data_IF_471343341149
#
_entry.id   IF_471343341149
#
_cell.length_a   1.000
_cell.length_b   1.000
_cell.length_c   1.000
_cell.angle_alpha   90.00
_cell.angle_beta   90.00
_cell.angle_gamma   90.00
#
_symmetry.space_group_name_H-M   'P 1'
#
loop_
_entity.id
_entity.type
_entity.pdbx_description
1 polymer ?
#
# COMPACT_ATOMS: atom_id res chain seq x y z
N UNK A 1 2.18 24.72 -2.79
CA UNK A 1 1.05 24.34 -2.84
C UNK A 1 0.59 23.02 -3.02
N UNK A 2 0.10 21.85 -2.42
CA UNK A 2 -0.26 20.55 -3.13
C UNK A 2 -1.34 20.62 -3.82
N UNK A 3 -1.71 20.46 -5.11
CA UNK A 3 -2.55 20.02 -6.04
C UNK A 3 -3.09 18.77 -5.98
N UNK A 4 -4.39 18.71 -5.24
CA UNK A 4 -5.43 17.17 -5.46
C UNK A 4 -6.33 17.28 -5.91
N UNK A 5 -7.28 16.48 -5.54
CA UNK A 5 -8.82 16.14 -5.49
C UNK A 5 -9.68 17.27 -4.66
N UNK A 6 -10.51 17.85 -5.07
CA UNK A 6 -10.96 19.64 -4.78
C UNK A 6 -10.38 20.61 -4.59
N UNK A 7 -9.03 20.30 -5.06
CA UNK A 7 -8.46 22.15 -5.31
C UNK A 7 -9.22 22.49 -6.79
N UNK A 8 -9.16 23.66 -6.63
CA UNK A 8 -9.70 24.74 -7.92
C UNK A 8 -8.82 26.03 -8.12
N UNK A 9 -8.77 26.44 -9.38
CA UNK A 9 -8.14 27.34 -9.91
C UNK A 9 -7.07 27.27 -11.47
N UNK A 10 -6.43 28.56 -11.20
CA UNK A 10 -5.65 27.80 -12.89
C UNK A 10 -4.53 27.36 -12.76
N UNK A 11 -4.06 26.70 -11.43
CA UNK A 11 -2.71 25.98 -11.46
C UNK A 11 -3.46 24.70 -11.71
N UNK A 12 -4.76 24.14 -11.42
CA UNK A 12 -5.36 23.18 -12.20
C UNK A 12 -5.61 23.39 -13.49
N UNK A 13 -6.17 24.26 -13.68
CA UNK A 13 -6.54 24.34 -15.37
C UNK A 13 -4.47 23.61 -16.18
N UNK A 14 -4.09 24.31 -15.47
CA UNK A 14 -2.47 24.59 -16.18
C UNK A 14 -2.42 22.73 -16.47
N UNK A 15 -2.12 22.12 -15.11
CA UNK A 15 -2.16 20.90 -14.83
C UNK A 15 -3.07 19.85 -15.70
N UNK A 16 -4.18 20.71 -15.72
CA UNK A 16 -5.10 19.62 -16.63
C UNK A 16 -5.21 19.65 -18.10
N UNK A 17 -4.38 21.07 -18.26
CA UNK A 17 -3.88 21.26 -19.89
C UNK A 17 -2.43 20.15 -20.22
N UNK A 18 -1.98 20.30 -19.30
CA UNK A 18 -0.65 19.68 -19.70
C UNK A 18 -0.75 18.29 -19.46
N UNK A 19 -1.71 17.44 -18.98
CA UNK A 19 -1.94 16.02 -18.78
C UNK A 19 -2.61 15.56 -20.30
N UNK A 20 -4.07 16.31 -20.53
CA UNK A 20 -3.90 16.59 -21.72
C UNK A 20 -3.52 16.40 -23.28
N UNK A 21 -2.15 17.25 -23.46
CA UNK A 21 -1.12 17.14 -23.89
C UNK A 21 -0.30 16.27 -23.89
N UNK A 22 -0.18 15.55 -22.67
CA UNK A 22 0.62 14.40 -22.66
C UNK A 22 -0.41 12.94 -22.89
N UNK A 23 -1.51 13.19 -23.30
CA UNK A 23 -2.42 12.23 -23.62
C UNK A 23 -3.25 11.52 -22.58
N UNK A 24 -3.17 12.26 -21.53
CA UNK A 24 -3.98 11.61 -20.40
C UNK A 24 -5.25 12.32 -20.20
N UNK A 25 -6.30 12.13 -20.75
CA UNK A 25 -7.46 12.89 -21.05
C UNK A 25 -8.16 13.10 -19.54
N UNK A 26 -8.22 14.36 -19.07
CA UNK A 26 -9.01 14.76 -18.33
C UNK A 26 -10.16 15.58 -18.01
N UNK A 27 -10.35 15.17 -19.43
CA UNK A 27 -11.93 16.41 -19.73
C UNK A 27 -10.96 17.55 -20.57
N UNK A 28 -12.58 18.69 -20.18
CA UNK A 28 -12.16 19.88 -20.39
C UNK A 28 -11.44 20.19 -19.28
N UNK A 29 -10.35 21.42 -18.96
CA UNK A 29 -9.30 21.59 -18.45
C UNK A 29 -10.19 23.12 -18.11
N UNK A 30 -11.32 22.50 -16.67
CA UNK A 30 -11.52 23.21 -16.36
C UNK A 30 -11.68 24.14 -14.72
N UNK A 31 -9.86 23.71 -14.57
CA UNK A 31 -9.91 24.30 -13.32
C UNK A 31 -10.27 23.66 -12.15
N UNK A 32 -11.06 22.19 -12.31
CA UNK A 32 -11.74 21.51 -10.74
C UNK A 32 -10.83 20.11 -10.84
N UNK A 33 -9.83 20.27 -10.03
CA UNK A 33 -9.25 18.67 -9.55
C UNK A 33 -10.95 17.79 -9.17
N UNK A 34 -11.32 17.40 -9.96
CA UNK A 34 -12.41 16.24 -9.76
C UNK A 34 -11.60 14.90 -9.60
N UNK A 35 -12.51 13.61 -9.71
CA UNK A 35 -12.07 12.06 -9.95
C UNK A 35 -11.50 11.94 -11.42
N UNK A 36 -11.75 12.85 -12.57
CA UNK A 36 -11.60 12.45 -13.97
C UNK A 36 -10.34 13.24 -13.80
N UNK A 37 -9.48 14.07 -12.82
CA UNK A 37 -8.46 14.43 -12.77
C UNK A 37 -7.58 13.53 -12.58
N UNK A 38 -8.31 13.57 -10.97
CA UNK A 38 -7.62 12.35 -10.02
C UNK A 38 -6.52 11.24 -10.65
N UNK A 39 -7.64 10.61 -11.22
CA UNK A 39 -7.33 9.17 -12.08
C UNK A 39 -6.76 9.23 -13.32
N UNK A 40 -6.45 10.63 -13.90
CA UNK A 40 -5.43 10.48 -15.07
C UNK A 40 -3.63 11.31 -14.15
N UNK A 41 -3.85 11.62 -12.87
CA UNK A 41 -2.93 11.90 -12.49
C UNK A 41 -1.92 10.55 -11.74
N UNK A 42 -2.94 9.53 -11.15
CA UNK A 42 -2.71 8.61 -10.66
C UNK A 42 -1.84 7.93 -12.18
N UNK A 43 -2.68 7.29 -13.40
CA UNK A 43 -2.16 7.04 -14.47
C UNK A 43 -0.78 7.62 -15.03
N UNK A 44 -0.13 8.74 -14.86
CA UNK A 44 0.64 9.49 -15.27
C UNK A 44 2.05 9.41 -14.24
N UNK A 45 1.76 9.01 -12.87
CA UNK A 45 2.41 8.52 -11.70
C UNK A 45 2.80 7.37 -12.11
N UNK A 46 2.09 6.40 -12.23
CA UNK A 46 2.52 4.63 -12.27
C UNK A 46 2.73 4.72 -13.93
N UNK A 47 2.85 5.57 -14.92
CA UNK A 47 3.88 5.42 -16.00
C UNK A 47 5.32 6.29 -16.03
N UNK A 48 5.12 6.96 -15.09
CA UNK A 48 6.51 7.85 -14.53
C UNK A 48 7.27 6.80 -13.51
N UNK A 49 6.80 5.81 -13.23
CA UNK A 49 7.50 5.14 -11.95
C UNK A 49 7.06 6.14 -10.17
N UNK A 50 6.54 7.14 -10.14
CA UNK A 50 5.99 7.51 -9.42
C UNK A 50 4.88 6.42 -8.60
N UNK A 51 4.37 7.17 -7.02
CA UNK A 51 3.33 6.21 -6.50
C UNK A 51 2.39 6.91 -6.96
N UNK A 52 1.38 6.06 -7.32
CA UNK A 52 -0.17 6.62 -8.00
C UNK A 52 -1.20 6.83 -7.03
N UNK A 53 -1.09 7.90 -6.05
CA UNK A 53 -1.68 9.01 -5.19
C UNK A 53 -2.64 9.78 -5.41
N UNK A 54 -3.09 10.06 -6.97
CA UNK A 54 -3.08 11.03 -7.22
C UNK A 54 -3.49 12.67 -6.93
N UNK A 55 -2.04 13.32 -6.21
CA UNK A 55 -1.52 14.12 -5.78
C UNK A 55 -0.24 14.55 -6.28
N UNK A 56 -0.24 15.56 -6.97
CA UNK A 56 0.37 16.58 -7.56
C UNK A 56 1.60 17.39 -6.28
N UNK A 57 2.64 16.52 -6.18
CA UNK A 57 3.73 17.09 -5.16
C UNK A 57 4.70 17.79 -6.16
N UNK A 58 5.91 18.42 -5.57
CA UNK A 58 7.02 17.99 -5.94
C UNK A 58 7.67 17.33 -7.40
N UNK A 59 7.40 15.53 -6.85
CA UNK A 59 7.97 14.45 -7.50
C UNK A 59 7.43 14.73 -8.74
N UNK A 60 5.86 14.81 -8.39
CA UNK A 60 4.95 14.77 -9.66
C UNK A 60 5.04 15.76 -10.40
N UNK A 61 5.34 16.96 -9.96
CA UNK A 61 5.51 18.25 -10.78
C UNK A 61 6.83 18.30 -11.77
N UNK A 62 7.89 17.62 -11.16
CA UNK A 62 9.25 17.42 -11.58
C UNK A 62 9.09 16.88 -13.48
N UNK A 63 8.44 15.59 -12.77
CA UNK A 63 8.27 14.18 -14.32
C UNK A 63 7.21 14.84 -14.87
N UNK A 64 6.22 15.96 -14.48
CA UNK A 64 5.05 16.43 -15.52
C UNK A 64 6.07 17.40 -16.91
N UNK A 65 7.15 18.07 -15.88
CA UNK A 65 8.04 19.24 -16.22
C UNK A 65 8.71 18.68 -17.29
N UNK A 66 9.43 17.40 -17.45
CA UNK A 66 10.36 16.56 -17.92
C UNK A 66 9.58 15.73 -19.36
N UNK A 67 8.16 15.25 -18.79
CA UNK A 67 7.86 14.42 -20.12
C UNK A 67 7.32 15.50 -21.37
N UNK A 68 6.56 17.22 -20.20
CA UNK A 68 6.82 18.09 -21.67
C UNK A 68 7.45 18.55 -21.72
N UNK A 69 9.07 18.69 -21.86
CA UNK A 69 9.80 19.08 -22.46
C UNK A 69 10.55 18.23 -23.54
N UNK A 70 9.86 16.78 -23.10
CA UNK A 70 10.45 15.92 -24.25
C UNK A 70 9.52 15.71 -25.35
N UNK A 71 8.22 16.29 -24.90
CA UNK A 71 7.04 16.37 -26.22
C UNK A 71 7.35 17.65 -26.57
N UNK A 72 7.94 18.33 -26.20
CA UNK A 72 7.89 19.79 -27.13
C UNK A 72 7.06 20.88 -26.13
N UNK A 73 6.71 20.51 -25.18
CA UNK A 73 5.61 21.13 -24.77
C UNK A 73 6.20 22.39 -23.76
N UNK A 74 5.66 23.61 -23.56
CA UNK A 74 5.91 24.41 -22.43
C UNK A 74 5.73 23.65 -20.92
N UNK A 75 6.41 24.49 -19.94
CA UNK A 75 6.84 24.01 -18.97
C UNK A 75 5.71 24.59 -17.84
N UNK A 76 5.25 23.84 -17.13
CA UNK A 76 3.83 24.06 -15.80
C UNK A 76 4.47 25.90 -14.96
N UNK A 77 3.70 26.59 -15.41
CA UNK A 77 4.25 27.86 -14.31
C UNK A 77 4.06 27.78 -13.44
N UNK A 78 3.22 26.97 -12.35
CA UNK A 78 2.84 27.39 -10.84
C UNK A 78 3.83 26.20 -9.85
N UNK A 79 3.89 26.99 -8.97
CA UNK A 79 4.97 26.70 -8.13
C UNK A 79 4.48 25.89 -6.97
N UNK A 80 4.74 24.27 -6.44
CA UNK A 80 4.69 23.73 -5.58
C UNK A 80 5.65 24.63 -4.33
N UNK A 81 5.06 25.56 -3.63
CA UNK A 81 5.62 26.20 -2.54
C UNK A 81 6.43 24.72 -1.38
N UNK A 82 7.61 25.33 -0.48
CA UNK A 82 7.99 24.66 0.38
C UNK A 82 6.92 24.34 1.29
N UNK A 83 6.37 23.32 1.64
CA UNK A 83 6.05 22.86 3.10
C UNK A 83 6.65 22.73 4.48
N UNK A 84 6.09 23.73 5.53
CA UNK A 84 6.94 23.42 6.69
C UNK A 84 7.19 21.41 6.93
N UNK A 85 8.63 21.00 7.51
CA UNK A 85 8.64 20.04 8.04
C UNK A 85 6.90 19.67 8.70
N UNK A 86 6.86 18.30 9.23
CA UNK A 86 5.69 17.61 10.03
C UNK A 86 6.43 18.14 11.77
N UNK A 87 5.62 18.13 12.62
CA UNK A 87 5.92 18.90 13.79
C UNK A 87 6.50 16.93 14.15
N UNK A 88 7.59 17.25 15.00
CA UNK A 88 8.40 16.24 15.52
C UNK A 88 7.90 16.16 17.10
N UNK A 89 7.08 14.66 17.48
CA UNK A 89 6.68 14.58 18.74
C UNK A 89 7.61 14.37 19.19
N UNK A 90 7.38 14.95 20.59
CA UNK A 90 8.15 14.58 22.10
C UNK A 90 8.79 13.54 22.46
N UNK A 91 7.95 12.35 22.39
CA UNK A 91 7.76 11.34 22.35
C UNK A 91 7.96 10.09 21.26
N UNK A 92 8.87 8.80 21.35
CA UNK A 92 8.94 8.35 20.19
C UNK A 92 7.79 6.81 20.55
N UNK A 93 7.52 6.43 19.28
CA UNK A 93 6.80 4.82 19.98
C UNK A 93 7.92 3.87 19.56
N UNK A 94 7.92 3.13 20.10
CA UNK A 94 8.67 1.48 20.03
C UNK A 94 8.34 0.48 18.64
N UNK A 95 9.57 0.10 18.59
CA UNK A 95 9.53 -1.02 17.91
C UNK A 95 9.61 -2.46 18.58
N UNK A 96 7.89 -3.22 18.31
CA UNK A 96 7.59 -4.38 19.42
C UNK A 96 8.25 -5.26 18.56
N UNK A 97 8.40 -6.71 18.65
CA UNK A 97 9.33 -7.76 18.64
C UNK A 97 7.52 -8.70 18.60
N UNK A 98 7.23 -9.34 17.27
CA UNK A 98 6.05 -10.27 17.00
C UNK A 98 6.15 -11.52 16.94
N UNK A 99 5.63 -12.47 17.22
CA UNK A 99 6.12 -13.76 16.78
C UNK A 99 5.28 -13.78 15.72
N UNK A 100 5.94 -15.29 14.47
CA UNK A 100 4.73 -15.39 13.44
C UNK A 100 4.60 -16.77 13.53
N UNK A 101 4.13 -17.60 12.42
CA UNK A 101 4.52 -19.56 12.17
C UNK A 101 4.82 -19.52 11.38
N UNK A 102 5.66 -20.93 10.85
CA UNK A 102 6.16 -21.43 10.56
C UNK A 102 5.15 -22.51 9.61
N UNK A 103 5.26 -22.44 8.83
CA UNK A 103 4.52 -23.50 7.34
C UNK A 103 5.59 -24.18 6.68
N UNK A 104 5.43 -25.90 6.89
CA UNK A 104 6.74 -26.53 6.16
C UNK A 104 6.49 -26.24 4.66
N UNK A 105 7.61 -25.93 3.85
CA UNK A 105 7.96 -25.31 3.04
C UNK A 105 7.57 -23.98 2.18
N UNK A 106 7.16 -23.28 3.32
CA UNK A 106 7.62 -21.81 3.24
C UNK A 106 8.62 -20.82 3.62
N UNK A 107 9.38 -20.02 2.77
CA UNK A 107 10.68 -19.50 3.63
C UNK A 107 10.36 -18.44 4.51
N UNK A 108 9.23 -18.54 5.72
CA UNK A 108 9.09 -17.09 6.43
C UNK A 108 10.13 -16.61 7.54
N UNK A 109 9.75 -15.91 7.99
CA UNK A 109 10.61 -15.17 8.92
C UNK A 109 10.08 -15.91 10.72
N UNK A 110 10.33 -16.27 11.75
CA UNK A 110 10.03 -16.28 12.65
C UNK A 110 9.50 -15.66 13.48
N UNK A 111 9.63 -14.28 13.04
CA UNK A 111 9.07 -12.92 14.17
C UNK A 111 9.82 -11.81 13.04
N UNK A 112 8.93 -10.81 13.53
CA UNK A 112 8.93 -9.31 12.84
C UNK A 112 8.96 -8.55 14.07
N UNK A 113 9.53 -7.00 13.26
CA UNK A 113 8.67 -5.64 14.42
C UNK A 113 7.99 -5.16 13.80
N UNK A 114 6.83 -4.55 14.63
CA UNK A 114 6.05 -3.72 14.29
C UNK A 114 6.05 -2.43 15.62
N UNK A 115 5.30 -1.53 14.97
CA UNK A 115 5.17 -0.20 16.04
C UNK A 115 4.27 -0.78 17.29
N UNK A 116 4.61 -0.50 18.35
CA UNK A 116 3.60 -0.72 19.75
C UNK A 116 2.21 -0.74 19.17
N UNK A 117 1.51 0.11 18.95
CA UNK A 117 -0.23 0.05 18.80
C UNK A 117 -0.56 -0.97 17.45
N UNK A 118 0.36 -1.07 16.81
CA UNK A 118 -0.06 -2.44 15.51
C UNK A 118 0.36 -3.92 16.10
N UNK A 119 1.54 -4.11 17.15
CA UNK A 119 1.60 -5.03 17.29
C UNK A 119 0.74 -5.42 18.40
N UNK A 120 0.38 -4.45 19.31
CA UNK A 120 -1.05 -5.17 20.43
C UNK A 120 -2.03 -5.28 19.30
N UNK A 121 -2.41 -4.76 18.36
CA UNK A 121 -3.68 -5.36 17.23
C UNK A 121 -3.14 -6.72 16.88
N UNK A 122 -2.22 -6.49 16.42
CA UNK A 122 -1.42 -7.98 15.74
C UNK A 122 -1.43 -9.35 16.30
N UNK A 123 -0.87 -8.60 17.71
CA UNK A 123 -0.91 -10.09 18.79
C UNK A 123 -2.08 -10.63 18.88
N UNK A 124 -3.43 -9.82 19.41
CA UNK A 124 -4.67 -10.15 19.43
C UNK A 124 -5.46 -10.82 18.13
N UNK A 125 -5.11 -10.49 17.13
CA UNK A 125 -5.31 -10.53 15.61
C UNK A 125 -4.49 -12.31 15.46
N UNK A 126 -3.64 -12.38 15.84
CA UNK A 126 -2.48 -13.20 16.10
C UNK A 126 -3.43 -15.18 17.20
N UNK A 127 -3.85 -14.21 17.91
CA UNK A 127 -4.25 -15.33 19.05
C UNK A 127 -5.92 -15.94 18.46
N UNK A 128 -6.41 -14.92 17.94
CA UNK A 128 -7.87 -15.17 17.15
C UNK A 128 -7.90 -16.43 16.00
N UNK A 129 -6.79 -16.07 15.39
CA UNK A 129 -6.51 -16.81 14.24
C UNK A 129 -5.55 -18.49 14.15
N UNK A 130 -4.75 -18.61 16.17
CA UNK A 130 -4.24 -19.64 16.34
C UNK A 130 -6.00 -20.62 16.59
N UNK A 131 -6.58 -19.66 17.85
CA UNK A 131 -8.17 -20.08 18.27
C UNK A 131 -8.78 -20.93 17.22
N UNK A 132 -8.71 -20.38 15.47
CA UNK A 132 -9.48 -21.15 14.74
C UNK A 132 -8.30 -22.60 14.38
N UNK A 133 -7.38 -22.33 14.76
CA UNK A 133 -6.44 -23.74 14.20
C UNK A 133 -5.86 -23.31 12.91
N UNK A 134 -5.90 -21.75 12.75
CA UNK A 134 -4.92 -21.30 11.38
C UNK A 134 -3.51 -20.70 11.91
N UNK A 135 -2.40 -19.98 11.05
CA UNK A 135 -1.57 -19.34 11.16
C UNK A 135 -1.09 -18.14 10.35
N UNK A 136 0.02 -17.52 11.01
CA UNK A 136 0.29 -16.02 10.38
C UNK A 136 1.62 -16.55 9.98
N UNK A 137 1.99 -16.42 8.57
CA UNK A 137 3.15 -16.68 8.28
C UNK A 137 3.85 -14.97 8.06
N UNK A 138 5.26 -14.74 7.46
CA UNK A 138 5.47 -14.09 7.13
C UNK A 138 7.13 -13.49 6.53
N UNK A 139 6.65 -12.79 5.30
CA UNK A 139 7.94 -12.00 4.38
C UNK A 139 8.48 -10.72 5.47
N UNK A 140 7.87 -10.82 6.53
CA UNK A 140 8.54 -9.59 7.05
C UNK A 140 7.69 -7.93 7.45
N UNK A 141 8.35 -7.59 7.86
CA UNK A 141 7.17 -6.11 8.43
C UNK A 141 8.16 -4.79 8.34
N UNK A 142 9.09 -4.48 9.48
CA UNK A 142 9.73 -3.43 9.18
C UNK A 142 10.95 -3.42 8.46
N UNK A 143 11.02 -1.93 7.58
CA UNK A 143 11.19 -1.69 6.66
C UNK A 143 12.19 -0.60 6.91
N UNK A 144 13.62 -0.57 7.39
CA UNK A 144 14.51 0.58 7.28
C UNK A 144 14.64 1.38 6.66
N UNK A 145 14.94 2.78 7.22
CA UNK A 145 14.92 4.25 6.37
C UNK A 145 15.88 4.13 5.30
N UNK A 146 17.34 3.25 5.87
CA UNK A 146 18.72 3.23 5.08
C UNK A 146 18.23 2.72 3.60
N UNK A 147 17.20 1.57 3.44
CA UNK A 147 16.85 1.06 2.91
C UNK A 147 16.67 1.39 1.15
N UNK A 148 17.48 2.70 1.17
CA UNK A 148 16.19 3.79 -0.25
C UNK A 148 16.94 3.15 -1.62
N UNK A 149 17.24 1.68 -1.67
CA UNK A 149 17.60 1.17 -2.72
C UNK A 149 16.39 0.84 -3.67
N UNK A 150 16.25 1.69 -4.63
CA UNK A 150 15.14 2.08 -5.27
C UNK A 150 15.18 0.73 -6.43
N UNK A 151 14.37 -0.03 -5.49
CA UNK A 151 14.07 -1.56 -6.49
C UNK A 151 11.87 -0.74 -7.11
N UNK A 152 12.26 -0.89 -8.54
CA UNK A 152 10.81 -0.56 -9.26
C UNK A 152 9.86 -1.07 -8.20
N UNK A 153 9.59 -1.80 -7.46
CA UNK A 153 8.69 -2.91 -6.69
C UNK A 153 8.01 -1.82 -5.60
N UNK A 154 9.30 -1.36 -4.82
CA UNK A 154 9.08 -0.37 -3.44
C UNK A 154 8.69 0.64 -3.04
N UNK A 155 7.16 1.04 -2.86
CA UNK A 155 7.18 2.66 -2.83
C UNK A 155 8.18 3.20 -1.15
N UNK A 156 8.08 4.13 -2.01
CA UNK A 156 8.41 5.25 -1.02
C UNK A 156 7.93 5.62 0.31
N UNK A 157 6.38 5.12 0.11
CA UNK A 157 5.54 5.68 1.00
C UNK A 157 4.54 3.99 1.77
N UNK A 158 5.29 3.06 1.97
CA UNK A 158 5.39 1.97 2.47
C UNK A 158 5.24 2.05 3.45
N UNK A 159 4.08 1.66 4.74
CA UNK A 159 3.78 1.66 5.67
C UNK A 159 4.50 0.66 6.70
N UNK A 160 5.22 -0.15 6.17
CA UNK A 160 6.38 -0.48 6.70
C UNK A 160 7.63 0.08 7.21
N UNK A 161 7.93 1.33 6.88
CA UNK A 161 8.79 2.14 7.34
C UNK A 161 8.28 2.71 8.48
N UNK A 162 6.39 3.43 8.81
CA UNK A 162 6.29 3.11 10.32
C UNK A 162 5.86 1.95 10.82
N UNK A 163 6.14 1.07 10.47
CA UNK A 163 6.32 -0.44 11.83
C UNK A 163 4.42 -0.63 11.71
N UNK A 164 3.31 -0.07 10.78
CA UNK A 164 1.76 -0.31 10.34
C UNK A 164 1.43 -1.11 9.42
N UNK A 165 3.14 -1.64 8.92
CA UNK A 165 2.69 -2.95 7.92
C UNK A 165 2.99 -4.05 8.33
N UNK A 166 2.61 -5.34 7.75
CA UNK A 166 3.00 -6.86 7.49
C UNK A 166 2.94 -7.53 6.85
N UNK A 167 3.81 -8.26 6.09
CA UNK A 167 3.54 -9.30 4.65
C UNK A 167 3.83 -10.68 5.27
N UNK A 168 2.66 -11.84 4.67
CA UNK A 168 2.82 -12.56 5.26
C UNK A 168 3.48 -13.48 3.90
N UNK A 169 3.88 -14.34 4.42
CA UNK A 169 5.24 -15.09 3.23
C UNK A 169 4.30 -15.55 1.55
N UNK A 170 4.88 -15.23 0.37
CA UNK A 170 4.60 -14.78 -0.68
C UNK A 170 4.08 -16.95 -0.85
N UNK A 171 5.27 -17.57 -0.63
CA UNK A 171 4.82 -18.95 -0.93
C UNK A 171 3.94 -19.68 -0.19
N UNK A 172 3.49 -19.25 0.79
CA UNK A 172 2.01 -20.05 1.35
C UNK A 172 0.46 -19.56 0.60
N UNK A 173 0.77 -19.43 -0.27
CA UNK A 173 -0.66 -18.79 -1.57
C UNK A 173 -0.04 -18.96 -2.83
N UNK A 174 -1.50 -18.58 -3.70
CA UNK A 174 -1.23 -18.45 -4.87
C UNK A 174 -0.19 -18.93 -6.00
N UNK A 175 0.54 -20.40 -5.83
CA UNK A 175 1.28 -21.39 -6.30
C UNK A 175 0.38 -22.37 -6.47
N UNK A 176 -0.06 -22.98 -5.49
CA UNK A 176 -0.70 -24.21 -5.62
C UNK A 176 -2.25 -24.03 -4.29
N UNK A 177 -3.06 -23.25 -4.71
CA UNK A 177 -4.48 -23.60 -3.58
C UNK A 177 -4.76 -24.99 -3.35
N UNK A 178 -4.83 -26.13 -3.84
CA UNK A 178 -5.17 -26.81 -2.99
C UNK A 178 -4.83 -27.80 -2.19
N UNK A 179 -2.60 -27.16 -1.77
CA UNK A 179 -2.27 -27.52 -0.77
C UNK A 179 -1.36 -27.06 -0.01
N UNK A 180 -1.54 -25.11 -0.06
CA UNK A 180 -1.29 -23.99 0.62
C UNK A 180 -1.85 -23.82 1.62
N UNK A 181 -1.50 -23.05 2.82
CA UNK A 181 -2.39 -22.29 3.96
C UNK A 181 -3.29 -21.81 3.92
N UNK A 182 -2.62 -20.82 2.57
CA UNK A 182 -4.23 -19.76 2.06
C UNK A 182 -4.44 -20.03 1.02
N UNK A 183 -5.35 -19.72 0.49
CA UNK A 183 -6.69 -19.64 -0.74
C UNK A 183 -6.85 -18.29 -0.86
N UNK A 184 -6.81 -17.79 -1.98
CA UNK A 184 -6.76 -16.27 -2.04
C UNK A 184 -8.04 -16.61 -2.95
N UNK A 185 -8.73 -15.65 -2.65
CA UNK A 185 -10.19 -15.31 -3.91
C UNK A 185 -10.68 -14.13 -3.99
N UNK A 186 -10.72 -13.63 -5.34
CA UNK A 186 -10.80 -11.87 -5.85
C UNK A 186 -12.25 -12.39 -5.23
N UNK A 187 -12.51 -10.97 -4.69
CA UNK A 187 -13.75 -10.32 -3.78
C UNK A 187 -14.36 -9.31 -4.11
N UNK A 188 -13.41 -8.38 -4.96
CA UNK A 188 -13.87 -7.31 -5.95
C UNK A 188 -12.70 -6.82 -7.02
N UNK A 189 -12.66 -5.73 -7.66
CA UNK A 189 -12.01 -5.22 -8.74
C UNK A 189 -10.30 -4.85 -7.83
N UNK A 190 -9.98 -5.69 -7.91
CA UNK A 190 -8.50 -5.77 -7.31
C UNK A 190 -8.33 -6.31 -6.25
N UNK A 191 -9.55 -6.33 -5.48
CA UNK A 191 -9.05 -6.87 -4.43
C UNK A 191 -9.39 -8.72 -4.04
N UNK A 192 -9.00 -8.99 -2.87
CA UNK A 192 -8.41 -10.40 -2.09
C UNK A 192 -9.32 -10.57 -0.93
N UNK A 193 -9.98 -11.60 -1.01
CA UNK A 193 -9.93 -12.01 0.35
C UNK A 193 -9.21 -13.22 0.49
N UNK A 194 -8.51 -13.19 1.32
CA UNK A 194 -7.52 -14.26 2.12
C UNK A 194 -8.15 -15.34 3.00
N UNK A 195 -8.63 -16.60 2.30
CA UNK A 195 -8.72 -17.62 3.24
C UNK A 195 -7.76 -18.33 3.77
N UNK A 196 -7.70 -18.62 5.44
CA UNK A 196 -6.88 -19.86 5.79
C UNK A 196 -7.34 -20.63 6.18
N UNK A 197 -6.74 -21.61 6.30
CA UNK A 197 -7.09 -23.28 5.87
C UNK A 197 -7.02 -23.70 7.32
N UNK A 198 -7.67 -24.71 7.86
CA UNK A 198 -7.50 -25.20 9.35
C UNK A 198 -8.21 -26.94 9.42
N UNK A 199 -7.61 -27.38 10.06
CA UNK A 199 -8.47 -28.50 10.72
C UNK A 199 -9.40 -28.76 11.92
N UNK A 200 -9.63 -27.54 11.90
CA UNK A 200 -10.45 -27.32 13.65
C UNK A 200 -12.18 -27.60 12.63
N UNK A 201 -12.55 -28.17 13.68
CA UNK A 201 -14.12 -29.25 13.16
C UNK A 201 -15.24 -28.06 13.35
N UNK A 202 -14.74 -27.05 14.10
CA UNK A 202 -15.96 -25.86 14.45
C UNK A 202 -16.20 -25.06 13.56
N UNK A 203 -15.08 -24.85 12.57
CA UNK A 203 -14.72 -24.10 11.13
C UNK A 203 -15.69 -25.03 9.97
N UNK A 204 -16.80 -24.47 9.12
CA UNK A 204 -17.38 -24.86 8.36
C UNK A 204 -16.68 -25.36 7.08
N UNK A 205 -16.88 -26.73 6.31
CA UNK A 205 -16.46 -26.81 5.18
C UNK A 205 -17.09 -25.54 4.17
N UNK A 206 -16.12 -24.96 2.87
CA UNK A 206 -16.75 -24.22 1.91
C UNK A 206 -15.81 -24.66 0.61
N UNK A 207 -16.28 -24.63 -0.47
CA UNK A 207 -15.58 -24.07 -1.74
C UNK A 207 -15.12 -22.61 -1.67
N UNK A 208 -13.71 -22.58 -2.25
CA UNK A 208 -13.55 -21.20 -2.73
C UNK A 208 -12.84 -21.57 -4.21
N UNK A 209 -13.01 -20.41 -4.41
CA UNK A 209 -12.37 -20.42 -6.08
C UNK A 209 -10.98 -19.17 -6.19
N UNK A 210 -9.93 -20.20 -5.53
CA UNK A 210 -8.62 -19.75 -5.02
C UNK A 210 -7.70 -19.53 -6.75
N UNK A 211 -7.10 -18.02 -6.24
CA UNK A 211 -6.90 -17.82 -7.32
C UNK A 211 -5.65 -18.23 -7.50
N UNK A 212 -4.44 -17.61 -8.69
CA UNK A 212 -3.10 -18.37 -9.05
C UNK A 212 -2.28 -17.17 -9.61
N UNK A 213 -0.88 -17.30 -8.99
CA UNK A 213 0.25 -16.34 -9.59
C UNK A 213 0.08 -16.17 -11.08
N UNK A 214 -0.79 -17.06 -11.73
CA UNK A 214 -0.60 -17.72 -13.72
C UNK A 214 -1.92 -16.90 -14.02
N UNK A 215 -2.51 -15.90 -13.35
CA UNK A 215 -4.14 -15.52 -13.47
C UNK A 215 -5.09 -16.78 -13.50
N UNK A 216 -5.32 -18.17 -13.49
CA UNK A 216 -5.99 -19.26 -13.46
C UNK A 216 -6.70 -19.42 -11.78
N UNK A 217 -8.04 -19.79 -11.46
CA UNK A 217 -8.96 -20.18 -11.08
C UNK A 217 -8.83 -21.71 -10.81
N UNK A 218 -8.85 -22.08 -9.08
CA UNK A 218 -9.04 -23.10 -8.68
C UNK A 218 -9.95 -23.42 -7.85
N UNK A 219 -10.80 -24.27 -8.16
CA UNK A 219 -11.90 -24.91 -6.87
C UNK A 219 -11.16 -25.62 -6.15
N UNK A 220 -11.08 -25.33 -4.69
CA UNK A 220 -10.79 -26.10 -3.15
C UNK A 220 -11.91 -25.79 -2.38
N UNK A 221 -12.34 -27.28 -2.06
CA UNK A 221 -13.12 -27.40 -0.97
C UNK A 221 -12.06 -28.00 0.24
N UNK A 222 -12.78 -27.34 1.36
CA UNK A 222 -11.87 -27.40 2.99
C UNK A 222 -12.52 -26.69 3.92
N UNK A 223 -11.86 -26.77 5.24
CA UNK A 223 -12.51 -25.93 5.98
C UNK A 223 -11.76 -24.39 5.86
N UNK A 224 -12.37 -23.73 6.49
CA UNK A 224 -11.41 -22.32 5.82
C UNK A 224 -12.23 -20.92 6.43
N UNK A 225 -11.46 -20.86 7.17
CA UNK A 225 -12.19 -18.85 7.77
C UNK A 225 -11.33 -17.60 6.95
N UNK A 226 -11.98 -16.80 7.21
CA UNK A 226 -11.79 -15.18 6.67
C UNK A 226 -10.41 -15.11 7.24
N UNK A 227 -9.11 -14.84 6.67
CA UNK A 227 -8.40 -14.29 7.09
C UNK A 227 -8.48 -13.05 7.22
N UNK A 228 -8.74 -12.61 6.02
CA UNK A 228 -9.04 -10.65 5.84
C UNK A 228 -10.21 -10.15 6.60
N UNK A 229 -11.04 -11.24 7.03
CA UNK A 229 -12.57 -10.20 8.38
C UNK A 229 -11.75 -10.24 8.92
N UNK A 230 -10.84 -11.19 10.25
CA UNK A 230 -10.37 -11.17 11.06
C UNK A 230 -9.67 -10.05 11.03
N UNK A 231 -8.70 -9.74 9.93
CA UNK A 231 -7.52 -8.58 10.10
C UNK A 231 -7.63 -7.43 10.54
N UNK A 232 -9.33 -7.43 9.56
CA UNK A 232 -10.10 -6.53 9.30
C UNK A 232 -10.87 -6.06 10.65
N UNK A 233 -11.09 -6.93 11.44
CA UNK A 233 -11.87 -6.54 13.11
C UNK A 233 -10.46 -6.21 13.55
N UNK A 234 -9.43 -6.83 13.89
CA UNK A 234 -8.08 -5.70 14.69
C UNK A 234 -7.43 -4.63 14.04
N UNK A 235 -8.02 -3.99 12.80
CA UNK A 235 -7.71 -2.74 11.90
C UNK A 235 -6.60 -2.76 11.20
N UNK A 236 -6.53 -4.20 10.61
CA UNK A 236 -5.39 -4.66 9.54
C UNK A 236 -5.92 -4.64 8.50
N UNK A 237 -5.55 -3.65 7.36
CA UNK A 237 -6.84 -3.87 5.76
C UNK A 237 -5.67 -4.51 4.68
N UNK A 238 -6.03 -5.21 4.04
CA UNK A 238 -5.79 -5.60 2.54
C UNK A 238 -5.51 -4.46 1.75
N UNK A 239 -4.50 -4.64 0.91
CA UNK A 239 -4.35 -3.57 -0.54
C UNK A 239 -4.55 -3.75 -1.38
N UNK A 240 -4.96 -3.30 -2.41
CA UNK A 240 -5.35 -3.49 -4.09
C UNK A 240 -4.36 -4.29 -4.70
N UNK A 241 -4.69 -5.68 -5.59
CA UNK A 241 -3.50 -5.85 -6.39
C UNK A 241 -2.78 -4.51 -7.40
N UNK A 242 -2.10 -4.42 -7.79
CA UNK A 242 -1.16 -3.73 -8.81
C UNK A 242 -2.05 -3.95 -10.26
N UNK A 243 -2.56 -2.50 -11.04
CA UNK A 243 -3.62 -3.42 -12.33
C UNK A 243 -2.00 -3.69 -13.15
N UNK A 244 -0.95 -3.84 -13.07
CA UNK A 244 0.05 -4.61 -14.23
C UNK A 244 0.02 -6.07 -13.79
N UNK A 245 -0.49 -6.49 -12.54
CA UNK A 245 -0.77 -7.99 -12.03
C UNK A 245 -1.52 -8.71 -12.98
N UNK A 246 -3.24 -7.76 -13.23
CA UNK A 246 -4.09 -8.47 -13.75
C UNK A 246 -3.95 -8.32 -15.39
N UNK A 247 -3.00 -7.73 -15.99
CA UNK A 247 -2.26 -7.99 -17.20
C UNK A 247 -0.99 -8.83 -17.81
N UNK A 248 -1.18 -9.47 -16.55
CA UNK A 248 0.05 -10.27 -17.36
C UNK A 248 1.57 -9.78 -16.66
N UNK A 249 1.86 -9.30 -15.71
CA UNK A 249 2.62 -8.13 -14.99
C UNK A 249 3.34 -9.31 -13.82
N UNK A 250 4.26 -8.74 -13.18
CA UNK A 250 5.29 -9.49 -12.44
C UNK A 250 3.96 -9.68 -11.22
N UNK A 251 4.07 -11.47 -10.73
CA UNK A 251 3.26 -11.45 -9.28
C UNK A 251 3.75 -10.64 -8.12
N UNK A 252 4.47 -10.10 -8.54
CA UNK A 252 5.12 -9.08 -6.71
C UNK A 252 3.77 -7.96 -6.93
N UNK A 253 2.52 -8.26 -8.03
CA UNK A 253 2.06 -7.15 -7.96
C UNK A 253 0.64 -7.52 -7.68
N UNK A 254 0.44 -8.40 -7.20
CA UNK A 254 -0.87 -9.69 -6.87
C UNK A 254 -0.78 -8.88 -4.98
N UNK A 255 0.55 -8.32 -4.05
CA UNK A 255 0.21 -7.89 -2.93
C UNK A 255 -0.88 -8.15 -1.91
N UNK A 256 -1.58 -9.84 -2.60
CA UNK A 256 -2.40 -10.42 -1.28
C UNK A 256 -1.83 -10.75 0.06
N UNK A 257 -0.89 -10.35 0.22
CA UNK A 257 0.17 -10.97 1.51
C UNK A 257 0.33 -9.71 2.78
N UNK A 258 0.08 -8.54 1.74
CA UNK A 258 0.60 -7.15 2.61
C UNK A 258 -0.71 -6.81 3.50
N UNK A 259 -0.53 -6.55 4.75
CA UNK A 259 -1.86 -5.75 6.02
C UNK A 259 -1.21 -4.74 6.23
N UNK A 260 -2.44 -3.45 6.27
CA UNK A 260 -1.38 -2.05 6.67
C UNK A 260 -2.75 -2.06 7.55
N UNK A 261 -1.92 -1.68 8.97
CA UNK A 261 -2.56 -0.90 10.67
C UNK A 261 -3.32 0.10 10.06
N UNK A 262 -4.57 0.18 9.25
CA UNK A 262 -5.08 1.28 9.32
C UNK A 262 -5.90 2.20 9.94
N UNK A 263 -6.35 1.40 11.12
CA UNK A 263 -7.02 1.72 12.86
C UNK A 263 -5.70 2.97 13.44
N UNK A 264 -4.85 3.12 13.44
CA UNK A 264 -4.03 3.86 13.64
C UNK A 264 -3.49 5.24 12.86
N UNK A 265 -4.91 5.50 11.79
CA UNK A 265 -4.29 6.37 10.68
C UNK A 265 -5.72 7.36 10.66
N UNK A 266 -5.92 8.97 10.42
CA UNK A 266 -6.62 9.30 10.43
C UNK A 266 -7.10 9.86 9.12
N UNK A 267 -8.25 9.61 8.08
CA UNK A 267 -8.12 10.06 6.64
C UNK A 267 -8.25 11.47 7.05
N UNK A 268 -7.76 12.54 5.89
CA UNK A 268 -7.45 13.44 5.75
C UNK A 268 -6.67 14.52 6.66
N UNK A 269 -6.19 13.98 7.23
CA UNK A 269 -5.68 13.93 8.91
C UNK A 269 -4.35 13.50 8.93
N UNK A 270 -3.80 12.62 9.24
CA UNK A 270 -2.44 11.78 9.16
C UNK A 270 -1.38 11.67 7.75
N UNK A 271 -0.55 12.29 7.83
CA UNK A 271 0.42 11.98 6.94
C UNK A 271 1.76 11.27 7.10
N UNK A 272 2.17 10.42 6.05
CA UNK A 272 3.22 9.57 6.01
C UNK A 272 4.62 10.33 6.77
N UNK A 273 4.60 11.60 6.60
CA UNK A 273 5.92 11.65 7.65
C UNK A 273 5.49 12.14 8.98
N UNK A 274 4.28 12.86 9.34
CA UNK A 274 3.97 12.49 10.67
C UNK A 274 4.25 11.33 11.13
N UNK A 275 3.45 10.47 10.54
CA UNK A 275 3.90 9.08 10.85
C UNK A 275 5.64 8.35 11.20
N UNK A 276 6.20 8.96 9.71
CA UNK A 276 7.59 7.90 10.51
C UNK A 276 8.56 8.99 11.87
N UNK A 277 7.45 10.56 11.94
CA UNK A 277 8.01 11.10 12.90
C UNK A 277 7.79 10.49 14.42
N UNK A 278 7.12 9.92 14.56
CA UNK A 278 6.56 8.94 15.27
C UNK A 278 7.55 7.73 15.75
N UNK A 279 8.32 7.31 15.03
CA UNK A 279 9.26 6.54 15.01
C UNK A 279 10.59 6.57 15.05
N UNK A 280 11.20 7.90 13.84
CA UNK A 280 11.97 8.04 13.67
C UNK A 280 12.44 9.53 14.06
N UNK A 281 13.88 10.24 14.47
CA UNK A 281 14.02 11.81 14.19
C UNK A 281 13.91 12.87 13.26
N UNK A 282 13.60 13.59 12.68
CA UNK A 282 13.61 14.85 11.68
C UNK A 282 14.54 14.53 10.75
N UNK A 283 15.82 14.52 11.83
CA UNK A 283 17.16 14.09 11.16
C UNK A 283 17.40 13.20 10.29
N UNK A 284 17.16 11.76 11.07
CA UNK A 284 16.91 10.78 10.65
C UNK A 284 15.82 10.71 9.08
N UNK A 285 14.73 11.23 9.29
CA UNK A 285 13.59 11.35 8.25
C UNK A 285 14.03 11.84 6.90
N UNK A 286 15.06 13.40 6.91
CA UNK A 286 15.82 14.33 6.49
C UNK A 286 16.97 13.52 5.51
N UNK A 287 17.76 12.42 5.63
CA UNK A 287 18.82 11.75 4.99
C UNK A 287 17.81 10.45 4.14
N UNK A 288 16.54 10.18 4.89
CA UNK A 288 15.47 9.23 3.54
C UNK A 288 15.84 10.08 2.25
N UNK A 289 15.97 9.49 1.02
CA UNK A 289 15.67 10.45 -0.24
C UNK A 289 15.04 10.90 -0.71
N UNK A 290 13.76 10.06 -0.07
CA UNK A 290 11.87 10.63 -0.42
C UNK A 290 11.36 11.38 0.26
N UNK A 291 12.23 11.96 1.51
CA UNK A 291 11.42 12.75 1.98
C UNK A 291 10.69 13.80 1.61
N UNK A 292 11.08 14.83 1.11
CA UNK A 292 10.81 15.95 0.35
C UNK A 292 9.51 15.68 -0.20
N UNK A 293 9.11 14.48 -1.10
CA UNK A 293 7.89 14.05 -1.42
C UNK A 293 7.41 13.40 -0.70
N UNK A 294 7.41 12.66 0.72
CA UNK A 294 6.34 12.06 0.91
C UNK A 294 6.33 12.78 2.34
N UNK A 295 7.00 13.68 2.71
CA UNK A 295 6.58 14.07 4.04
C UNK A 295 5.26 14.70 4.19
N UNK A 296 3.89 15.14 3.24
CA UNK A 296 2.80 15.67 3.18
C UNK A 296 1.78 14.80 2.49
N UNK A 297 2.16 13.54 2.21
CA UNK A 297 1.22 12.34 1.70
C UNK A 297 0.13 12.20 2.88
N UNK A 298 -0.61 12.93 2.33
CA UNK A 298 -2.38 12.53 3.55
C UNK A 298 -2.74 10.99 3.37
N UNK A 299 -2.94 10.58 4.57
CA UNK A 299 -3.62 9.63 4.48
C UNK A 299 -5.19 9.47 3.90
N UNK A 300 -5.41 9.11 3.10
CA UNK A 300 -6.88 8.74 2.41
C UNK A 300 -7.72 7.69 2.83
N UNK A 301 -8.78 7.47 2.80
CA UNK A 301 -9.89 6.40 2.59
C UNK A 301 -9.48 4.91 2.05
N UNK A 302 -9.23 5.16 1.03
CA UNK A 302 -8.54 4.27 -0.22
C UNK A 302 -7.04 4.67 -0.57
N UNK A 303 -6.23 4.81 -0.03
CA UNK A 303 -4.68 4.63 -0.35
C UNK A 303 -4.36 3.69 -1.68
N UNK A 304 -5.00 2.71 -2.17
CA UNK A 304 -4.65 2.08 -3.43
C UNK A 304 -5.88 1.79 -4.14
#
# INVERSE_FOLDING_TARGET
MIIKKGSRGEDVKELQSALNALGYNTGNADGIFGTATEIQVEHFQEASDLHPDGIVGKGTLKELNEALESAGEGDLKFEIGDHPDPEEPSDKMKWIKVDTDQVKGSQGYAHFRLREDAAEAYNALREEVLSLGGVITSAGAKRPLSDSKKSASRSSKSLHYTGLAFDMALDSGMNNPKKEMFVIEESGDREWNVWCRTSKESVDTREILGYTYNNTKVKVEDRFFSFTDLAKKHGFHPIKSRRSFKRGGSYLGAEWWHFQFEKALKPGVSTFGGELLKMYTLAECKKFGPWETVKHCVWQESWW
#
